data_IF_783175281169
#
_entry.id   IF_783175281169
#
_cell.length_a   1.000
_cell.length_b   1.000
_cell.length_c   1.000
_cell.angle_alpha   90.00
_cell.angle_beta   90.00
_cell.angle_gamma   90.00
#
_symmetry.space_group_name_H-M   'P 1'
#
loop_
_entity.id
_entity.type
_entity.pdbx_description
1 polymer ?
#
# COMPACT_ATOMS: atom_id res chain seq x y z
N UNK A 1 -8.76 22.91 13.04
CA UNK A 1 -7.01 22.64 13.00
C UNK A 1 -7.00 21.01 12.61
N UNK A 2 -6.52 20.28 11.26
CA UNK A 2 -5.70 21.09 10.61
C UNK A 2 -5.72 20.79 8.89
N UNK A 3 -5.24 21.75 8.18
CA UNK A 3 -5.31 21.39 6.62
C UNK A 3 -4.03 20.20 6.19
N UNK A 4 -4.90 19.68 5.85
CA UNK A 4 -3.35 18.44 4.84
C UNK A 4 -3.67 17.98 3.54
N UNK A 5 -5.14 18.96 3.24
CA UNK A 5 -5.31 18.59 1.77
C UNK A 5 -4.07 19.20 0.33
N UNK A 6 -3.23 20.08 0.78
CA UNK A 6 -2.53 20.47 0.24
C UNK A 6 -1.45 19.75 0.22
N UNK A 7 -0.45 18.72 0.88
CA UNK A 7 0.25 18.08 1.14
C UNK A 7 -0.10 16.87 0.14
N UNK A 8 -0.84 16.24 0.59
CA UNK A 8 -1.64 15.31 -0.36
C UNK A 8 -1.99 15.16 -1.91
N UNK A 9 -2.23 16.14 -2.48
CA UNK A 9 -2.76 16.28 -3.64
C UNK A 9 -1.04 16.92 -4.52
N UNK A 10 -0.36 17.33 -3.85
CA UNK A 10 1.01 17.22 -4.61
C UNK A 10 1.68 16.18 -4.56
N UNK A 11 1.68 15.68 -3.54
CA UNK A 11 2.20 14.02 -3.49
C UNK A 11 1.53 13.59 -4.97
N UNK A 12 0.39 13.63 -5.03
CA UNK A 12 -0.55 12.68 -5.99
C UNK A 12 -0.04 13.22 -7.77
N UNK A 13 0.04 14.32 -7.60
CA UNK A 13 0.82 14.59 -8.92
C UNK A 13 2.24 14.73 -9.10
N UNK A 14 3.20 14.48 -7.90
CA UNK A 14 4.63 14.36 -8.08
C UNK A 14 4.64 12.83 -8.94
N UNK A 15 3.49 11.58 -8.23
CA UNK A 15 3.92 10.80 -8.83
C UNK A 15 3.41 10.77 -10.45
N UNK A 16 2.98 11.27 -10.63
CA UNK A 16 2.02 11.48 -12.27
C UNK A 16 0.70 10.19 -12.31
N UNK A 17 0.32 9.73 -11.48
CA UNK A 17 -0.89 8.41 -11.28
C UNK A 17 -2.04 9.48 -11.31
N UNK A 18 -2.83 8.91 -12.13
CA UNK A 18 -4.22 9.75 -12.17
C UNK A 18 -5.02 9.36 -11.50
N UNK A 19 -5.73 10.60 -10.58
CA UNK A 19 -6.92 10.13 -9.98
C UNK A 19 -7.80 9.21 -9.89
N UNK A 20 -8.42 8.95 -11.33
CA UNK A 20 -8.96 7.89 -11.06
C UNK A 20 -8.77 6.50 -11.01
N UNK A 21 -7.43 6.04 -10.97
CA UNK A 21 -6.73 4.46 -10.57
C UNK A 21 -6.41 4.83 -8.79
N UNK A 22 -6.12 6.25 -8.35
CA UNK A 22 -6.20 6.35 -6.93
C UNK A 22 -7.64 5.81 -6.30
N UNK A 23 -8.24 6.64 -6.75
CA UNK A 23 -9.15 5.95 -5.59
C UNK A 23 -10.43 4.67 -6.09
N UNK A 24 -9.85 3.82 -7.07
CA UNK A 24 -10.06 2.36 -7.12
C UNK A 24 -9.04 1.21 -6.25
N UNK A 25 -9.79 0.66 -6.26
CA UNK A 25 -8.97 -0.87 -5.09
C UNK A 25 -7.60 -1.30 -6.57
N UNK A 26 -6.53 -1.62 -5.56
CA UNK A 26 -5.74 -2.35 -5.54
C UNK A 26 -5.77 -3.94 -6.44
N UNK A 27 -5.15 -4.37 -7.38
CA UNK A 27 -5.55 -5.73 -7.83
C UNK A 27 -4.75 -6.38 -7.02
N UNK A 28 -4.59 -7.54 -7.29
CA UNK A 28 -3.92 -8.29 -6.60
C UNK A 28 -2.10 -9.02 -7.18
N UNK A 29 -2.44 -8.48 -8.55
CA UNK A 29 -1.10 -8.19 -9.21
C UNK A 29 -0.18 -6.90 -8.37
N UNK A 30 -1.41 -6.04 -8.47
CA UNK A 30 -0.41 -4.60 -8.02
C UNK A 30 -0.09 -4.88 -6.73
N UNK A 31 -0.82 -5.00 -5.54
CA UNK A 31 -0.29 -5.56 -4.46
C UNK A 31 1.25 -6.28 -4.05
N UNK A 32 0.91 -7.42 -4.88
CA UNK A 32 2.41 -8.22 -5.35
C UNK A 32 3.33 -7.30 -5.57
N UNK A 33 3.25 -6.81 -6.65
CA UNK A 33 4.48 -5.86 -7.09
C UNK A 33 4.78 -4.72 -6.39
N UNK A 34 3.77 -3.77 -5.38
CA UNK A 34 4.13 -3.15 -4.14
C UNK A 34 4.38 -3.45 -3.09
N UNK A 35 4.51 -4.85 -2.73
CA UNK A 35 4.70 -6.03 -1.45
C UNK A 35 6.34 -6.31 -1.76
N UNK A 36 6.95 -6.16 -2.98
CA UNK A 36 8.38 -6.25 -3.61
C UNK A 36 8.96 -5.06 -2.71
N UNK A 37 8.44 -3.91 -3.39
CA UNK A 37 8.95 -2.70 -2.75
C UNK A 37 8.92 -1.99 -0.81
N UNK A 38 7.80 -2.74 -0.92
CA UNK A 38 7.74 -2.25 1.07
C UNK A 38 9.18 -3.37 1.44
N UNK A 39 9.55 -2.76 2.09
CA UNK A 39 11.11 -3.37 2.59
C UNK A 39 10.46 -3.97 4.27
N UNK A 40 11.62 -3.61 5.30
CA UNK A 40 10.93 -4.14 6.17
C UNK A 40 10.23 -3.07 7.35
N UNK A 41 9.89 -2.44 6.53
CA UNK A 41 8.24 -1.20 7.27
C UNK A 41 7.50 -1.77 7.07
N UNK A 42 7.14 -2.92 6.36
CA UNK A 42 5.74 -3.55 6.48
C UNK A 42 4.68 -3.78 7.75
N UNK A 43 5.32 -3.94 8.96
CA UNK A 43 4.57 -4.55 10.01
C UNK A 43 3.91 -2.79 10.63
N UNK A 44 4.38 -2.11 10.30
CA UNK A 44 3.90 -0.61 10.82
C UNK A 44 3.12 -0.08 9.76
N UNK A 45 3.16 -0.37 8.42
CA UNK A 45 2.47 -0.12 7.34
C UNK A 45 1.26 -0.69 7.62
N UNK A 46 1.55 -2.19 8.10
CA UNK A 46 -0.11 -3.01 8.10
C UNK A 46 -1.07 -2.54 9.35
N UNK A 47 0.08 -2.01 10.32
CA UNK A 47 -1.05 -1.56 11.65
C UNK A 47 -1.43 -0.38 11.21
N UNK A 48 -0.72 0.86 10.47
CA UNK A 48 -1.45 2.19 10.01
C UNK A 48 -2.74 2.38 8.97
N UNK A 49 -2.67 0.61 8.48
CA UNK A 49 -3.67 0.60 7.26
C UNK A 49 -5.25 -0.01 8.24
N UNK A 50 -4.79 -0.29 9.51
CA UNK A 50 -5.21 -0.76 10.09
C UNK A 50 -5.79 -2.76 10.39
N UNK A 51 -4.82 -3.28 9.88
CA UNK A 51 -4.56 -4.73 10.01
C UNK A 51 -4.06 -4.90 11.38
N UNK A 52 -4.89 -5.35 12.20
CA UNK A 52 -4.80 -6.12 13.59
C UNK A 52 -3.04 -7.01 13.48
N UNK A 53 -2.08 -5.93 14.58
CA UNK A 53 -0.60 -6.77 14.66
C UNK A 53 -0.79 -8.07 14.72
N UNK A 54 -1.86 -8.31 15.61
CA UNK A 54 -1.72 -10.24 15.77
C UNK A 54 -1.87 -11.24 14.55
N UNK A 55 -3.14 -10.39 13.56
CA UNK A 55 -3.14 -11.01 12.05
C UNK A 55 -1.34 -10.91 11.31
N UNK A 56 -0.93 -10.06 11.54
CA UNK A 56 0.43 -9.62 11.10
C UNK A 56 1.57 -10.18 11.72
N UNK A 57 1.19 -11.02 12.80
CA UNK A 57 2.51 -11.84 13.34
C UNK A 57 2.01 -13.13 12.83
N UNK A 58 0.55 -13.45 13.03
CA UNK A 58 0.38 -15.05 12.41
C UNK A 58 0.80 -15.20 10.81
N UNK A 59 0.62 -14.04 9.68
CA UNK A 59 0.52 -14.09 8.96
C UNK A 59 2.65 -14.48 8.64
N UNK A 60 3.35 -13.84 9.29
CA UNK A 60 4.53 -13.78 9.49
C UNK A 60 4.86 -14.93 9.86
N UNK A 61 4.48 -15.62 10.71
CA UNK A 61 4.36 -17.03 11.26
C UNK A 61 4.56 -18.40 10.04
N UNK A 62 3.27 -17.81 9.88
CA UNK A 62 2.78 -18.31 8.18
C UNK A 62 3.67 -18.85 7.20
N UNK A 63 4.33 -17.29 6.70
CA UNK A 63 5.04 -17.12 5.99
C UNK A 63 6.52 -16.63 6.01
N UNK A 64 7.33 -17.30 7.22
CA UNK A 64 8.40 -17.03 7.68
C UNK A 64 9.64 -16.72 6.46
N UNK A 65 9.23 -17.72 5.61
CA UNK A 65 10.64 -17.99 4.89
C UNK A 65 10.70 -16.87 3.25
N UNK A 66 9.79 -15.96 3.06
CA UNK A 66 9.22 -14.93 2.21
C UNK A 66 8.48 -13.72 2.86
N UNK A 67 9.77 -13.22 3.07
CA UNK A 67 8.94 -11.38 3.45
C UNK A 67 8.17 -10.54 2.37
N UNK A 68 8.35 -10.75 1.03
CA UNK A 68 7.42 -10.55 0.15
C UNK A 68 5.70 -10.69 -0.05
N UNK A 69 5.57 -12.27 0.27
CA UNK A 69 4.64 -13.29 0.68
C UNK A 69 3.58 -12.33 1.69
N UNK A 70 4.50 -12.60 2.88
CA UNK A 70 4.08 -12.20 4.05
C UNK A 70 3.27 -10.33 3.99
N UNK A 71 4.36 -9.77 3.34
CA UNK A 71 3.51 -8.29 2.64
C UNK A 71 2.18 -8.29 1.80
N UNK A 72 2.70 -9.53 1.18
CA UNK A 72 1.36 -9.27 0.03
C UNK A 72 0.12 -9.68 0.83
N UNK A 73 0.27 -10.11 1.48
CA UNK A 73 -0.66 -11.09 2.62
C UNK A 73 -1.30 -10.09 3.43
N UNK A 74 -0.53 -9.35 3.92
CA UNK A 74 -1.02 -8.26 4.92
C UNK A 74 -1.89 -7.10 4.29
N UNK A 75 -1.38 -6.32 3.29
CA UNK A 75 -2.23 -5.96 1.83
C UNK A 75 -3.52 -6.64 1.75
N UNK A 76 -3.22 -7.77 1.30
CA UNK A 76 -4.46 -8.40 1.02
C UNK A 76 -5.58 -8.74 2.34
N UNK A 77 -5.43 -8.47 3.02
CA UNK A 77 -6.57 -8.81 4.79
C UNK A 77 -6.58 -7.09 4.92
N UNK A 78 -5.88 -6.29 4.82
CA UNK A 78 -6.19 -5.23 4.60
C UNK A 78 -6.79 -4.44 3.82
N UNK A 79 -6.99 -5.07 2.34
CA UNK A 79 -8.39 -4.65 1.53
C UNK A 79 -9.30 -5.68 1.95
N UNK A 80 -9.52 -7.58 2.07
CA UNK A 80 -10.46 -7.70 3.07
C UNK A 80 -11.07 -6.67 3.80
N UNK A 81 -10.50 -6.27 4.96
CA UNK A 81 -11.42 -5.50 6.08
C UNK A 81 -12.05 -4.09 5.81
N UNK A 82 -11.25 -3.44 4.70
CA UNK A 82 -11.36 -1.97 4.46
C UNK A 82 -12.29 -2.11 3.50
N UNK A 83 -12.85 -2.92 2.49
CA UNK A 83 -13.46 -3.23 1.24
C UNK A 83 -13.67 -1.70 0.31
N UNK A 84 -14.35 -0.74 0.82
CA UNK A 84 -14.43 0.12 0.13
C UNK A 84 -13.56 1.42 0.32
N UNK A 85 -12.32 1.34 0.86
CA UNK A 85 -11.76 2.10 2.00
C UNK A 85 -10.34 1.98 1.23
N UNK A 86 -10.20 0.86 0.94
CA UNK A 86 -8.72 0.01 0.63
C UNK A 86 -8.13 0.80 -0.82
N UNK A 87 -8.43 2.05 -1.04
CA UNK A 87 -7.94 2.66 -2.19
C UNK A 87 -6.41 2.88 -2.41
N UNK A 88 -5.77 2.96 -3.58
CA UNK A 88 -4.74 3.41 -3.95
C UNK A 88 -4.01 4.19 -3.43
N UNK A 89 -4.67 5.31 -2.84
CA UNK A 89 -4.44 6.32 -2.39
C UNK A 89 -3.96 6.37 -0.70
N UNK A 90 -4.92 5.39 -0.03
CA UNK A 90 -4.38 5.42 1.11
C UNK A 90 -3.26 4.05 1.09
N UNK A 91 -3.04 3.59 0.55
CA UNK A 91 -1.91 2.48 0.67
C UNK A 91 -0.41 3.82 0.08
N UNK A 92 -0.40 4.53 -0.70
CA UNK A 92 0.50 5.20 -1.09
C UNK A 92 0.90 6.55 0.36
N UNK A 93 -0.62 6.85 0.63
CA UNK A 93 -0.22 7.84 1.63
C UNK A 93 0.95 7.02 2.84
N UNK A 94 -0.04 4.96 3.29
CA UNK A 94 0.31 4.89 4.05
C UNK A 94 2.19 4.33 4.12
N UNK A 95 2.59 4.55 2.89
CA UNK A 95 3.89 3.86 2.29
C UNK A 95 4.62 5.17 2.46
N UNK A 96 4.32 6.39 2.20
CA UNK A 96 5.06 7.55 2.33
C UNK A 96 5.34 7.86 3.77
N UNK A 97 3.76 7.84 4.53
CA UNK A 97 4.30 8.21 6.10
C UNK A 97 5.27 6.91 7.29
N UNK A 98 5.49 6.22 6.40
CA UNK A 98 6.05 5.27 7.03
C UNK A 98 8.04 5.21 6.40
N UNK A 99 7.72 5.85 5.11
CA UNK A 99 9.13 6.00 4.85
C UNK A 99 9.59 5.15 3.64
N UNK A 100 8.35 4.20 3.16
CA UNK A 100 8.86 3.34 1.93
C UNK A 100 9.27 3.99 0.86
N UNK A 101 10.01 3.13 0.14
CA UNK A 101 10.04 3.44 -1.23
C UNK A 101 9.29 3.66 -2.36
N UNK A 102 9.22 4.35 -2.65
CA UNK A 102 7.69 4.31 -4.01
C UNK A 102 8.38 4.42 -5.30
N UNK A 103 9.65 4.72 -5.24
CA UNK A 103 10.20 5.00 -6.70
C UNK A 103 9.68 3.38 -7.43
N UNK A 104 8.94 3.99 -8.62
CA UNK A 104 8.85 2.41 -9.59
C UNK A 104 7.25 2.02 -9.15
N UNK A 105 6.70 3.00 -8.15
CA UNK A 105 5.53 2.74 -7.90
C UNK A 105 4.64 2.64 -8.59
N UNK A 106 4.42 4.36 -8.89
CA UNK A 106 3.75 4.68 -10.10
C UNK A 106 3.49 4.19 -11.51
N UNK A 107 4.94 3.58 -11.98
CA UNK A 107 4.77 2.29 -13.17
C UNK A 107 3.74 1.08 -13.04
N UNK A 108 3.89 0.93 -11.92
CA UNK A 108 2.67 -0.27 -11.55
C UNK A 108 1.42 -0.01 -11.89
N UNK A 109 1.24 0.92 -11.44
CA UNK A 109 -0.43 1.78 -12.24
C UNK A 109 -0.51 2.26 -13.57
N UNK A 110 0.64 2.81 -14.02
CA UNK A 110 0.75 3.58 -15.36
C UNK A 110 1.23 2.45 -16.42
N UNK A 111 2.15 1.44 -15.96
CA UNK A 111 2.14 0.93 -17.20
C UNK A 111 1.12 -0.16 -17.59
N UNK A 112 0.44 -0.45 -17.08
CA UNK A 112 -1.28 -0.98 -17.21
C UNK A 112 -2.59 -0.60 -18.16
N UNK A 113 -1.57 0.62 -18.44
CA UNK A 113 -2.78 1.71 -19.09
C UNK A 113 -2.36 1.82 -20.73
N UNK A 114 -1.48 1.18 -21.45
CA UNK A 114 -1.07 0.86 -22.36
C UNK A 114 -1.48 0.09 -23.40
#
# INVERSE_FOLDING_TARGET
>A
MAGTTGNDEFFMKELQIPQTVLKRLPSEKELSRIARKIGKEYPLLGIDLGVPKAKIDQIEMENNNNTSNVIFQILLEWKRSHYKEATILNLLKAMKENGCDLEGVPDIFTSMQK
#
